data_IF_603839871609
#
_entry.id   IF_603839871609
#
_cell.length_a   1.000
_cell.length_b   1.000
_cell.length_c   1.000
_cell.angle_alpha   90.00
_cell.angle_beta   90.00
_cell.angle_gamma   90.00
#
_symmetry.space_group_name_H-M   'P 1'
#
loop_
_entity.id
_entity.type
_entity.pdbx_description
1 polymer ?
#
# COMPACT_ATOMS: atom_id res chain seq x y z
N UNK A 1 15.95 -10.05 -10.33
CA UNK A 1 14.81 -10.27 -9.97
C UNK A 1 14.15 -11.14 -9.24
N UNK A 2 14.97 -11.52 -7.81
CA UNK A 2 13.90 -11.79 -6.70
C UNK A 2 13.54 -10.76 -5.91
N UNK A 3 14.23 -9.11 -5.75
CA UNK A 3 13.81 -7.99 -5.50
C UNK A 3 12.65 -7.27 -5.97
N UNK A 4 12.91 -7.49 -7.10
CA UNK A 4 11.69 -7.01 -7.91
C UNK A 4 10.28 -8.17 -7.76
N UNK A 5 10.50 -8.82 -7.76
CA UNK A 5 9.21 -9.94 -7.47
C UNK A 5 9.05 -9.90 -6.01
N UNK A 6 9.50 -9.38 -5.19
CA UNK A 6 9.35 -9.60 -3.51
C UNK A 6 8.76 -8.09 -3.12
N UNK A 7 9.18 -6.41 -4.51
CA UNK A 7 8.49 -5.37 -4.24
C UNK A 7 6.92 -5.57 -4.77
N UNK A 8 6.70 -6.87 -6.22
CA UNK A 8 5.79 -6.75 -6.41
C UNK A 8 4.51 -7.49 -5.41
N UNK A 9 4.97 -8.80 -5.18
CA UNK A 9 4.32 -9.54 -3.97
C UNK A 9 3.80 -8.81 -3.24
N UNK A 10 4.85 -7.88 -2.66
CA UNK A 10 4.95 -7.11 -0.79
C UNK A 10 4.09 -6.07 -1.26
N UNK A 11 3.78 -5.53 -2.24
CA UNK A 11 2.76 -4.64 -2.47
C UNK A 11 1.42 -5.10 -2.74
N UNK A 12 1.30 -5.90 -3.38
CA UNK A 12 -0.08 -6.37 -3.76
C UNK A 12 -0.60 -7.07 -2.64
N UNK A 13 0.06 -7.81 -1.95
CA UNK A 13 -0.72 -8.09 -0.47
C UNK A 13 -0.85 -7.54 0.60
N UNK A 14 0.19 -6.21 0.24
CA UNK A 14 -0.21 -4.77 1.43
C UNK A 14 -1.74 -4.31 0.70
N UNK A 15 -1.50 -4.16 -0.45
CA UNK A 15 -2.52 -3.52 -0.89
C UNK A 15 -4.15 -4.08 -0.45
N UNK A 16 -4.10 -5.99 -0.72
CA UNK A 16 -5.18 -6.11 -0.76
C UNK A 16 -5.59 -6.44 0.86
N UNK A 17 -4.20 -6.57 1.69
CA UNK A 17 -4.87 -6.21 3.26
C UNK A 17 -5.49 -4.58 3.32
N UNK A 18 -5.01 -3.85 2.91
CA UNK A 18 -5.37 -2.48 3.02
C UNK A 18 -6.92 -2.33 2.62
N UNK A 19 -6.96 -2.52 1.62
CA UNK A 19 -8.52 -2.42 0.81
C UNK A 19 -9.44 -3.31 1.10
N UNK A 20 -8.88 -4.89 1.65
CA UNK A 20 -10.06 -5.69 2.34
C UNK A 20 -10.40 -6.05 3.38
N UNK A 21 -9.25 -5.20 4.35
CA UNK A 21 -10.01 -4.82 5.51
C UNK A 21 -10.72 -3.73 5.42
N UNK A 22 -10.44 -2.53 4.60
CA UNK A 22 -11.31 -1.87 4.71
C UNK A 22 -12.63 -2.13 4.44
N UNK A 23 -12.62 -3.36 3.59
CA UNK A 23 -14.14 -3.09 3.02
C UNK A 23 -14.52 -3.69 4.10
N UNK A 24 -14.42 -4.92 4.60
CA UNK A 24 -14.93 -5.67 5.75
C UNK A 24 -15.05 -5.00 6.56
N UNK A 25 -14.33 -3.72 7.20
CA UNK A 25 -14.18 -3.04 8.59
C UNK A 25 -15.63 -1.80 8.47
N UNK A 26 -15.69 -2.10 7.11
CA UNK A 26 -16.85 -0.90 7.03
C UNK A 26 -18.36 -1.40 6.85
N UNK A 27 -18.21 -2.78 6.39
CA UNK A 27 -19.72 -3.66 6.40
C UNK A 27 -19.92 -4.43 7.83
N UNK A 28 -19.04 -4.47 8.50
CA UNK A 28 -19.44 -5.16 10.06
C UNK A 28 -19.09 -4.20 11.40
N UNK A 29 -19.02 -2.44 10.83
CA UNK A 29 -18.80 -1.46 11.62
C UNK A 29 -19.65 -1.02 12.35
N UNK A 30 -21.28 -1.23 11.54
CA UNK A 30 -22.54 -0.77 11.41
C UNK A 30 -22.82 0.45 11.60
N UNK A 31 -21.77 1.20 10.55
CA UNK A 31 -22.12 2.78 10.40
C UNK A 31 -20.91 3.42 11.50
N UNK A 32 -20.11 2.59 12.54
CA UNK A 32 -19.33 3.30 13.61
C UNK A 32 -17.98 3.43 12.72
N UNK A 33 -17.99 4.63 12.10
CA UNK A 33 -16.57 5.06 11.23
C UNK A 33 -14.85 4.85 12.10
N UNK A 34 -15.13 5.23 13.67
CA UNK A 34 -14.07 4.89 14.08
C UNK A 34 -13.71 3.58 14.64
N UNK A 35 -14.46 2.56 15.03
CA UNK A 35 -14.34 0.81 14.95
C UNK A 35 -14.14 0.44 13.60
N UNK A 36 -14.27 1.20 12.17
CA UNK A 36 -13.69 0.77 10.99
C UNK A 36 -12.25 0.97 10.86
N UNK A 37 -11.82 2.33 11.13
CA UNK A 37 -10.80 2.93 11.07
C UNK A 37 -9.54 2.06 11.75
N UNK A 38 -10.33 1.76 12.74
CA UNK A 38 -9.00 1.39 13.90
C UNK A 38 -8.79 -0.50 13.48
N UNK A 39 -10.13 -0.83 12.62
CA UNK A 39 -9.65 -2.23 12.87
C UNK A 39 -9.10 -2.30 11.62
N UNK A 40 -8.73 -1.18 10.58
CA UNK A 40 -8.22 -1.13 9.02
C UNK A 40 -6.80 -1.41 9.25
N UNK A 41 -6.59 0.35 10.20
CA UNK A 41 -5.10 0.57 10.63
C UNK A 41 -4.57 -0.77 11.08
N UNK A 42 -5.23 -1.65 12.31
CA UNK A 42 -4.21 -2.45 12.84
C UNK A 42 -4.22 -3.61 11.51
N UNK A 43 -4.95 -3.58 11.06
CA UNK A 43 -4.75 -4.95 10.02
C UNK A 43 -3.66 -4.20 9.12
N UNK A 44 -3.79 -3.33 8.38
CA UNK A 44 -2.72 -2.10 7.66
C UNK A 44 -1.20 -2.66 8.62
N UNK A 45 -1.16 -1.92 9.86
CA UNK A 45 0.51 -2.25 10.55
C UNK A 45 0.49 -3.81 10.92
N UNK A 46 -0.25 -4.58 10.91
CA UNK A 46 0.01 -6.14 11.00
C UNK A 46 0.72 -6.71 10.55
N UNK A 47 0.06 -6.42 8.92
CA UNK A 47 0.87 -7.27 7.87
C UNK A 47 2.09 -6.25 7.33
N UNK A 48 2.02 -4.87 7.28
CA UNK A 48 3.28 -4.18 7.08
C UNK A 48 4.23 -5.08 7.78
N UNK A 49 4.47 -5.17 9.02
CA UNK A 49 5.14 -5.90 9.90
C UNK A 49 5.60 -6.93 9.38
N UNK A 50 4.74 -7.88 9.04
CA UNK A 50 5.15 -9.25 8.87
C UNK A 50 5.58 -8.95 7.21
N UNK A 51 5.30 -8.31 6.11
CA UNK A 51 6.06 -8.40 4.71
C UNK A 51 7.28 -7.46 5.35
N UNK A 52 7.54 -6.60 5.95
CA UNK A 52 8.87 -6.15 6.35
C UNK A 52 10.06 -7.36 6.79
N UNK A 53 9.44 -8.12 7.84
CA UNK A 53 10.21 -9.03 7.91
C UNK A 53 10.36 -10.23 7.28
N UNK A 54 10.00 -10.27 6.18
CA UNK A 54 10.15 -11.47 5.27
C UNK A 54 11.05 -10.63 3.71
N UNK A 55 10.68 -9.74 3.45
CA UNK A 55 11.04 -9.40 2.57
C UNK A 55 12.31 -8.19 2.78
N UNK A 56 12.42 -7.90 3.59
CA UNK A 56 13.47 -6.45 4.08
C UNK A 56 15.15 -7.53 3.57
N UNK A 57 15.70 -8.33 3.81
CA UNK A 57 16.48 -9.07 3.08
C UNK A 57 17.12 -9.03 1.75
N UNK A 58 15.74 -9.55 1.16
CA UNK A 58 15.62 -10.24 -0.24
C UNK A 58 15.68 -8.23 -1.06
N UNK A 59 14.90 -7.15 -0.92
CA UNK A 59 14.45 -6.15 -1.55
C UNK A 59 14.44 -4.82 -0.72
N UNK A 60 14.80 -4.83 0.67
CA UNK A 60 14.52 -3.37 1.41
C UNK A 60 13.69 -3.62 2.07
N UNK A 61 12.50 -4.13 1.13
CA UNK A 61 10.78 -4.03 1.46
C UNK A 61 10.17 -2.63 1.40
N UNK A 62 10.51 -1.98 0.29
CA UNK A 62 10.09 -0.89 0.29
C UNK A 62 8.76 -0.51 -0.20
N UNK A 63 8.02 -1.61 -0.80
CA UNK A 63 6.72 -1.68 -1.19
C UNK A 63 5.87 -0.10 -1.32
N UNK A 64 6.66 0.91 -1.44
CA UNK A 64 6.17 2.20 -1.71
C UNK A 64 6.89 3.13 -2.64
N UNK A 65 6.61 3.93 -3.70
CA UNK A 65 7.38 4.58 -4.78
C UNK A 65 8.22 5.62 -3.90
N UNK A 66 7.53 6.50 -2.95
CA UNK A 66 8.13 7.51 -2.01
C UNK A 66 9.59 7.06 -1.17
N UNK A 67 9.10 5.69 -0.95
CA UNK A 67 10.45 5.30 0.03
C UNK A 67 11.55 4.73 -1.15
N UNK A 68 11.14 4.28 -2.50
CA UNK A 68 11.88 3.94 -3.46
C UNK A 68 13.10 4.92 -3.97
N UNK A 69 11.91 6.10 -4.16
CA UNK A 69 12.65 7.63 -4.49
C UNK A 69 13.37 7.82 -3.45
N UNK A 70 13.35 8.00 -1.91
CA UNK A 70 13.92 8.09 -0.93
C UNK A 70 15.55 7.51 -0.91
N UNK A 71 15.56 6.27 -1.40
CA UNK A 71 16.57 5.15 -1.13
C UNK A 71 17.17 5.63 -2.43
N UNK A 72 16.64 5.88 -3.82
CA UNK A 72 17.30 6.16 -4.90
C UNK A 72 18.40 7.82 -4.86
N UNK A 73 17.62 8.96 -3.98
CA UNK A 73 17.90 9.62 -3.35
C UNK A 73 19.36 9.91 -2.67
N UNK A 74 19.13 8.84 -1.65
CA UNK A 74 20.52 8.40 -0.96
C UNK A 74 21.17 7.62 -1.22
N UNK A 75 21.33 7.39 -2.76
CA UNK A 75 22.27 6.72 -3.50
C UNK A 75 22.33 5.05 -3.49
N UNK A 76 21.32 4.47 -2.82
CA UNK A 76 21.10 3.48 -2.64
C UNK A 76 20.43 2.45 -3.02
N UNK A 77 20.02 3.05 -4.61
CA UNK A 77 19.71 2.36 -5.95
C UNK A 77 20.20 2.80 -7.05
N UNK A 78 20.49 2.14 -8.07
CA UNK A 78 20.28 3.04 -9.20
C UNK A 78 19.32 3.67 -9.61
N UNK A 79 19.07 4.32 -10.95
CA UNK A 79 18.09 4.93 -11.42
C UNK A 79 17.20 3.93 -12.36
N UNK A 80 17.79 3.25 -12.94
CA UNK A 80 17.18 1.71 -13.47
C UNK A 80 16.53 1.02 -12.30
N UNK A 81 16.92 0.19 -11.75
CA UNK A 81 16.12 -0.07 -10.00
C UNK A 81 15.50 0.54 -9.81
N UNK A 82 15.38 2.09 -9.63
CA UNK A 82 14.22 3.05 -8.98
C UNK A 82 12.99 2.89 -10.18
N UNK A 83 13.43 2.76 -11.29
CA UNK A 83 12.33 2.85 -12.10
C UNK A 83 11.37 1.24 -12.27
N UNK A 84 12.39 0.24 -12.17
CA UNK A 84 12.21 -0.91 -12.10
C UNK A 84 10.85 -1.16 -10.75
N UNK A 85 11.28 -0.76 -9.38
CA UNK A 85 10.92 -0.72 -8.42
C UNK A 85 9.33 -0.24 -8.24
N UNK A 86 9.35 1.40 -8.73
CA UNK A 86 8.21 2.08 -9.00
C UNK A 86 7.55 0.97 -9.76
N UNK A 87 7.48 0.41 -10.91
CA UNK A 87 6.92 -0.15 -11.97
C UNK A 87 6.38 -1.01 -11.04
N UNK A 88 6.98 -1.89 -10.57
CA UNK A 88 6.09 -3.39 -9.98
C UNK A 88 5.18 -3.17 -8.93
N UNK A 89 5.74 -1.90 -8.24
CA UNK A 89 5.01 -1.64 -7.23
C UNK A 89 3.50 -1.04 -7.52
N UNK A 90 3.61 0.26 -8.51
CA UNK A 90 2.11 0.32 -9.36
C UNK A 90 1.56 -0.84 -9.50
N UNK A 91 2.11 -1.78 -10.14
CA UNK A 91 1.49 -2.97 -11.38
C UNK A 91 0.92 -3.94 -9.68
N UNK A 92 1.52 -4.06 -8.75
CA UNK A 92 1.36 -5.12 -7.43
C UNK A 92 0.39 -4.15 -7.04
N UNK A 93 -0.03 -2.68 -6.29
CA UNK A 93 -0.30 -2.10 -6.03
C UNK A 93 -2.42 -2.33 -6.77
N UNK A 94 -2.49 -1.88 -8.14
CA UNK A 94 -3.49 -1.98 -8.89
C UNK A 94 -4.07 -3.42 -9.11
N UNK A 95 -3.18 -4.47 -9.07
CA UNK A 95 -3.53 -5.81 -8.65
C UNK A 95 -4.19 -6.20 -7.70
N UNK A 96 -3.46 -5.71 -6.77
CA UNK A 96 -4.29 -5.60 -4.92
C UNK A 96 -5.51 -5.63 -4.98
N UNK A 97 -5.96 -4.16 -5.79
CA UNK A 97 -7.48 -3.80 -5.28
C UNK A 97 -7.85 -4.60 -6.00
N UNK A 98 -7.59 -4.94 -7.54
CA UNK A 98 -8.71 -5.78 -7.84
C UNK A 98 -9.06 -6.87 -7.68
N UNK A 99 -7.60 -7.75 -6.40
CA UNK A 99 -8.42 -9.06 -6.05
C UNK A 99 -8.90 -8.85 -4.87
N UNK A 100 -8.54 -7.32 -4.39
CA UNK A 100 -9.79 -7.50 -3.01
C UNK A 100 -11.17 -6.94 -3.24
N UNK A 101 -11.27 -6.08 -4.43
CA UNK A 101 -13.01 -5.70 -5.10
C UNK A 101 -13.17 -7.28 -5.64
N UNK A 102 -12.23 -8.37 -6.34
CA UNK A 102 -13.04 -9.70 -6.05
C UNK A 102 -13.62 -10.38 -5.05
N UNK A 103 -12.29 -10.51 -4.03
CA UNK A 103 -12.74 -11.54 -3.20
C UNK A 103 -13.81 -11.15 -2.52
N UNK A 104 -14.28 -9.52 -2.08
CA UNK A 104 -15.42 -8.73 -1.69
C UNK A 104 -16.80 -9.03 -2.59
N UNK A 105 -16.86 -9.38 -3.97
CA UNK A 105 -17.68 -9.24 -5.12
C UNK A 105 -18.41 -8.25 -5.47
N UNK A 106 -17.12 -7.07 -5.36
CA UNK A 106 -17.82 -5.96 -5.73
C UNK A 106 -17.55 -5.08 -6.90
N UNK A 107 -17.27 -4.26 -7.74
CA UNK A 107 -16.92 -3.77 -9.13
C UNK A 107 -15.38 -3.44 -9.07
N UNK A 108 -15.15 -4.44 -9.88
CA UNK A 108 -13.65 -4.55 -10.09
C UNK A 108 -13.21 -3.12 -9.95
N UNK A 109 -13.39 -2.11 -11.27
CA UNK A 109 -13.20 -0.96 -11.74
C UNK A 109 -14.36 0.17 -11.01
N UNK A 110 -13.63 0.75 -9.92
CA UNK A 110 -14.56 2.15 -9.28
C UNK A 110 -13.84 3.24 -9.28
N UNK A 111 -14.54 4.27 -9.17
CA UNK A 111 -14.22 5.69 -9.40
C UNK A 111 -14.67 6.13 -8.48
N UNK A 112 -13.80 6.51 -7.45
CA UNK A 112 -13.72 7.30 -6.01
C UNK A 112 -14.50 8.47 -6.10
N UNK A 113 -15.82 8.46 -6.08
CA UNK A 113 -16.95 10.23 -5.53
C UNK A 113 -16.74 10.98 -4.54
N UNK A 114 -15.44 10.51 -3.28
CA UNK A 114 -15.47 11.28 -2.10
C UNK A 114 -13.61 11.86 -2.50
N UNK A 115 -14.14 13.15 -2.28
CA UNK A 115 -13.24 14.64 -2.90
C UNK A 115 -12.01 14.29 -1.74
N UNK A 116 -11.29 14.15 -1.99
CA UNK A 116 -9.69 14.08 -1.02
C UNK A 116 -8.88 15.00 -1.76
N UNK A 117 -8.99 16.60 -1.29
CA UNK A 117 -8.47 17.58 -1.69
C UNK A 117 -8.04 18.71 -0.70
N UNK A 118 -6.77 19.20 -1.12
CA UNK A 118 -6.47 20.42 0.38
C UNK A 118 -5.86 20.43 0.36
N UNK A 119 -5.14 21.63 1.03
CA UNK A 119 -3.27 21.72 1.68
C UNK A 119 -3.08 21.27 2.57
N UNK A 120 -4.25 20.88 3.51
CA UNK A 120 -4.35 20.27 4.64
C UNK A 120 -4.03 18.39 4.65
N UNK A 121 -5.23 18.09 3.59
CA UNK A 121 -4.86 16.62 3.37
C UNK A 121 -3.45 16.32 2.57
N UNK A 122 -2.68 17.36 1.80
CA UNK A 122 -1.69 17.07 1.07
C UNK A 122 -0.53 17.36 2.01
N UNK A 123 -0.77 17.92 2.73
CA UNK A 123 0.76 18.20 3.91
C UNK A 123 0.49 16.80 4.86
N UNK A 124 -0.83 16.23 5.24
CA UNK A 124 -0.97 15.23 6.03
C UNK A 124 -0.32 13.85 5.44
N UNK A 125 -0.15 13.92 4.14
CA UNK A 125 0.46 13.16 3.03
C UNK A 125 1.80 12.64 3.43
N UNK A 126 2.53 14.17 3.37
CA UNK A 126 3.66 14.51 3.46
C UNK A 126 4.25 14.00 4.66
N UNK A 127 3.11 14.51 6.01
CA UNK A 127 4.18 13.86 6.84
C UNK A 127 3.70 12.49 7.44
N UNK A 128 2.45 11.53 6.98
CA UNK A 128 2.47 10.01 6.86
C UNK A 128 3.48 9.50 6.23
N UNK A 129 3.68 9.89 4.91
CA UNK A 129 4.55 9.37 4.02
C UNK A 129 6.06 9.69 4.79
N UNK A 130 6.51 10.46 5.19
CA UNK A 130 7.70 10.58 6.04
C UNK A 130 7.92 9.45 7.67
N UNK A 131 6.58 9.17 7.80
CA UNK A 131 6.80 8.79 9.33
C UNK A 131 6.89 7.24 8.97
N UNK A 132 7.04 6.96 7.81
CA UNK A 132 7.05 5.51 7.13
C UNK A 132 8.61 5.23 7.21
#
# INVERSE_FOLDING_TARGET
>A
MRAFISEFLGTLLLVVTVVGSGIMAENLSMGNQALALLANAIATGAILYVLITIFNEISGAHFNPVVSLIMFAMKKLSFTEFLAYVSVQIIGGVLGTFLAHFMFEISIIQFSTNIRTGSSQYFSEVIAAFGL
#
